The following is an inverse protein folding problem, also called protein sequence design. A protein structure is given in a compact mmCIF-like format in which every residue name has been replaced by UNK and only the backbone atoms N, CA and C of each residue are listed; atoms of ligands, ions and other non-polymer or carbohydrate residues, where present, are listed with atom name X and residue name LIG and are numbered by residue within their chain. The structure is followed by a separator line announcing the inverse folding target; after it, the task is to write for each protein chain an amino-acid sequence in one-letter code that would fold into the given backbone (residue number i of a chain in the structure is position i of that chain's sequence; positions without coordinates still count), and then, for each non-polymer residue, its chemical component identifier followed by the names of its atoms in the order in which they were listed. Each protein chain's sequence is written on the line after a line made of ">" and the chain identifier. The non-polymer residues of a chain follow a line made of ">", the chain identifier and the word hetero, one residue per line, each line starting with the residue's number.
data_IF_069423640584
#
_entry.id   IF_069423640584
#
_cell.length_a   1.000
_cell.length_b   1.000
_cell.length_c   1.000
_cell.angle_alpha   90.00
_cell.angle_beta   90.00
_cell.angle_gamma   90.00
#
_symmetry.space_group_name_H-M   'P 1'
#
loop_
_entity.id
_entity.type
_entity.pdbx_description
1 polymer ?
#
# COMPACT_ATOMS: atom_id res chain seq x y z
N UNK A 1 22.08 0.09 -2.65
CA UNK A 1 21.60 -1.23 -2.18
C UNK A 1 21.75 -2.24 -3.08
N UNK A 2 21.45 -3.09 -2.58
CA UNK A 2 22.04 -4.68 -2.83
C UNK A 2 20.48 -5.31 -3.78
N UNK A 3 21.19 -5.81 -4.70
CA UNK A 3 20.06 -6.70 -6.12
C UNK A 3 19.22 -7.23 -4.88
N UNK A 4 17.72 -7.30 -5.32
CA UNK A 4 16.89 -7.84 -4.18
C UNK A 4 16.15 -7.76 -3.08
N UNK A 5 16.39 -6.47 -2.81
CA UNK A 5 15.79 -5.87 -1.88
C UNK A 5 14.66 -5.04 -2.71
N UNK A 6 13.55 -5.69 -2.09
CA UNK A 6 11.76 -5.28 -2.23
C UNK A 6 11.72 -3.63 -2.99
N UNK A 7 11.56 -3.41 -4.15
CA UNK A 7 11.19 -2.26 -4.68
C UNK A 7 10.00 -1.62 -4.29
N UNK A 8 9.27 -1.19 -2.93
CA UNK A 8 8.38 -0.99 -2.67
C UNK A 8 8.20 0.45 -3.47
N UNK A 9 6.82 0.74 -4.42
CA UNK A 9 6.50 1.93 -5.04
C UNK A 9 6.66 3.11 -3.71
N UNK A 10 7.49 4.04 -4.55
CA UNK A 10 7.74 5.30 -3.73
C UNK A 10 6.71 5.90 -3.23
N UNK A 11 5.67 6.01 -3.62
CA UNK A 11 4.33 6.34 -2.61
C UNK A 11 3.63 5.90 -1.94
N UNK A 12 4.20 4.25 -1.52
CA UNK A 12 3.36 3.36 -0.85
C UNK A 12 3.02 4.21 0.76
N UNK A 13 4.35 4.75 1.30
CA UNK A 13 4.09 5.43 2.85
C UNK A 13 2.93 6.57 2.51
N UNK A 14 2.87 7.37 1.76
CA UNK A 14 2.15 8.21 1.29
C UNK A 14 0.59 7.80 1.31
N UNK A 15 0.39 6.51 0.17
CA UNK A 15 -0.90 6.23 0.12
C UNK A 15 -1.31 5.50 1.15
N UNK A 16 -0.67 4.65 1.70
CA UNK A 16 -1.06 4.36 2.78
C UNK A 16 -1.41 4.24 3.96
N UNK A 17 -0.38 5.90 4.56
CA UNK A 17 -0.54 6.49 5.37
C UNK A 17 -2.00 7.08 5.26
N UNK A 18 -2.84 8.00 4.55
CA UNK A 18 -4.25 8.46 3.68
C UNK A 18 -5.06 7.74 4.32
N UNK A 19 -4.88 6.53 3.98
CA UNK A 19 -5.76 5.24 4.11
C UNK A 19 -5.80 4.67 5.85
N UNK A 20 -4.49 5.10 6.31
CA UNK A 20 -4.67 4.78 8.00
C UNK A 20 -5.59 6.24 8.45
N UNK A 21 -5.29 7.29 8.09
CA UNK A 21 -5.88 8.67 8.21
C UNK A 21 -7.43 8.05 8.32
N UNK A 22 -8.15 8.15 6.78
CA UNK A 22 -9.04 7.86 7.15
C UNK A 22 -9.70 6.76 8.11
N UNK A 23 -9.46 5.70 8.24
CA UNK A 23 -9.73 4.56 9.58
C UNK A 23 -9.98 5.90 11.14
N UNK A 24 -8.22 6.10 11.41
CA UNK A 24 -8.21 6.66 12.35
C UNK A 24 -9.31 8.12 12.51
N UNK A 25 -9.48 8.61 11.57
CA UNK A 25 -10.72 9.61 11.42
C UNK A 25 -11.84 9.24 11.51
N UNK A 26 -11.95 7.71 11.53
CA UNK A 26 -13.25 7.13 11.58
C UNK A 26 -14.59 7.39 10.40
N UNK A 27 -14.13 7.24 8.88
CA UNK A 27 -14.25 7.64 7.85
C UNK A 27 -14.21 6.57 6.95
N UNK A 28 -13.46 5.04 7.43
CA UNK A 28 -13.61 3.82 7.00
C UNK A 28 -13.58 3.42 7.90
N UNK A 29 -14.33 2.10 8.23
CA UNK A 29 -13.96 0.90 9.01
C UNK A 29 -13.03 0.22 8.90
N UNK A 30 -12.77 -1.00 9.95
CA UNK A 30 -11.57 -2.25 9.51
C UNK A 30 -11.63 -2.70 8.34
N UNK A 31 -12.93 -3.22 7.61
CA UNK A 31 -13.15 -3.83 7.21
C UNK A 31 -12.65 -3.64 5.61
N UNK A 32 -12.76 -1.98 5.64
CA UNK A 32 -12.36 -1.25 4.22
C UNK A 32 -11.49 -0.70 4.57
N UNK A 33 -10.31 -0.87 5.35
CA UNK A 33 -9.14 -0.08 5.52
C UNK A 33 -8.38 -1.38 4.54
N UNK A 34 -8.75 -2.93 5.30
CA UNK A 34 -8.35 -3.79 4.68
C UNK A 34 -8.08 -3.97 3.43
N UNK A 35 -9.13 -3.80 3.16
CA UNK A 35 -9.40 -3.68 1.12
C UNK A 35 -8.82 -2.44 0.48
N UNK A 36 -8.58 -1.06 1.11
CA UNK A 36 -8.01 -0.59 0.56
C UNK A 36 -6.35 -0.44 0.54
N UNK A 37 -5.92 -1.23 1.45
CA UNK A 37 -4.52 -1.94 1.76
C UNK A 37 -4.01 -2.86 0.57
N UNK A 38 -4.94 -3.83 0.28
CA UNK A 38 -5.05 -5.01 -0.33
C UNK A 38 -4.71 -4.35 -2.11
N UNK A 39 -5.57 -3.77 -2.25
CA UNK A 39 -5.92 -3.49 -3.77
C UNK A 39 -4.78 -2.19 -3.62
N UNK A 40 -4.33 -1.59 -3.13
CA UNK A 40 -2.70 -0.78 -3.27
C UNK A 40 -1.60 -2.03 -3.83
N UNK A 41 -1.73 -2.80 -2.83
CA UNK A 41 -0.70 -3.93 -3.53
C UNK A 41 -0.92 -4.86 -4.50
N UNK A 42 -1.89 -5.09 -4.54
CA UNK A 42 -2.13 -6.06 -5.76
C UNK A 42 -2.22 -4.87 -7.27
N UNK A 43 -2.39 -4.03 -6.97
CA UNK A 43 -2.02 -2.96 -8.26
C UNK A 43 -0.62 -2.79 -8.33
N UNK A 44 0.27 -3.09 -7.62
CA UNK A 44 2.07 -3.18 -7.66
C UNK A 44 2.51 -3.77 -8.87
N UNK A 45 2.95 -4.01 -9.77
CA UNK A 45 3.63 -4.76 -10.75
C UNK A 45 4.57 -5.44 -9.97
N UNK A 46 4.19 -7.30 -9.73
CA UNK A 46 5.62 -7.59 -9.77
C UNK A 46 6.23 -8.16 -11.31
N UNK A 47 7.01 -6.74 -11.15
CA UNK A 47 7.88 -7.09 -12.65
C UNK A 47 8.72 -8.23 -12.64
N UNK A 48 8.61 -9.18 -13.31
CA UNK A 48 9.34 -10.50 -13.47
C UNK A 48 10.83 -9.93 -13.66
N UNK A 49 11.87 -9.59 -13.04
CA UNK A 49 12.77 -9.55 -13.03
C UNK A 49 13.81 -9.32 -14.51
N UNK A 50 14.13 -8.07 -15.02
CA UNK A 50 14.74 -7.86 -15.82
C UNK A 50 16.64 -8.12 -15.75
#
# INVERSE_FOLDING_TARGET
>A
LFPGIIDYPGDHWSTLGATMQKYLGGKIDRAELGKEIDAYWAKQKLEPWN
#
